data_IF_229326283748
#
_entry.id   IF_229326283748
#
_cell.length_a   1.000
_cell.length_b   1.000
_cell.length_c   1.000
_cell.angle_alpha   90.00
_cell.angle_beta   90.00
_cell.angle_gamma   90.00
#
_symmetry.space_group_name_H-M   'P 1'
#
loop_
_entity.id
_entity.type
_entity.pdbx_description
1 polymer ?
#
# COMPACT_ATOMS: atom_id res chain seq x y z
N UNK A 1 53.30 -61.12 22.03
CA UNK A 1 53.78 -59.51 21.69
C UNK A 1 51.82 -59.11 22.61
N UNK A 2 51.71 -58.90 23.65
CA UNK A 2 52.11 -57.57 24.57
C UNK A 2 51.55 -56.39 23.64
N UNK A 3 50.51 -55.63 24.22
CA UNK A 3 49.43 -55.24 25.26
C UNK A 3 49.20 -53.57 25.03
N UNK A 4 47.96 -53.45 25.30
CA UNK A 4 47.45 -52.32 26.30
C UNK A 4 47.09 -50.87 24.90
N UNK A 5 45.83 -50.19 24.85
CA UNK A 5 45.84 -48.83 25.15
C UNK A 5 46.15 -48.34 26.42
N UNK A 6 46.48 -46.95 26.70
CA UNK A 6 45.43 -45.69 26.68
C UNK A 6 45.97 -43.97 26.61
N UNK A 7 44.72 -43.36 26.51
CA UNK A 7 45.17 -42.06 26.51
C UNK A 7 46.43 -41.15 26.95
N UNK A 8 46.49 -39.98 26.97
CA UNK A 8 47.13 -39.19 28.20
C UNK A 8 46.82 -37.36 27.41
N UNK A 9 45.74 -36.52 28.39
CA UNK A 9 45.87 -35.58 29.79
C UNK A 9 46.50 -34.81 28.71
N UNK A 10 45.92 -33.45 28.30
CA UNK A 10 45.21 -32.62 29.41
C UNK A 10 46.72 -31.19 29.53
N UNK A 11 46.07 -30.34 28.66
CA UNK A 11 46.63 -28.54 28.97
C UNK A 11 45.71 -27.72 28.94
N UNK A 12 45.64 -27.40 30.78
CA UNK A 12 44.75 -26.51 30.81
C UNK A 12 45.66 -25.47 30.46
N UNK A 13 45.15 -24.27 29.82
CA UNK A 13 45.53 -22.69 29.30
C UNK A 13 44.34 -21.84 30.34
N UNK A 14 44.57 -21.45 31.34
CA UNK A 14 43.66 -20.51 32.17
C UNK A 14 44.00 -19.00 31.41
N UNK A 15 43.01 -18.36 30.87
CA UNK A 15 43.11 -17.12 30.78
C UNK A 15 42.29 -16.46 31.41
N UNK A 16 42.19 -14.89 31.95
CA UNK A 16 41.80 -14.35 32.48
C UNK A 16 40.32 -14.15 32.93
N UNK A 17 39.32 -14.02 33.95
CA UNK A 17 38.06 -13.40 34.65
C UNK A 17 38.59 -11.79 34.41
N UNK A 18 38.21 -11.00 32.99
CA UNK A 18 37.90 -9.73 32.94
C UNK A 18 36.45 -9.47 33.85
N UNK A 19 37.12 -8.49 35.06
CA UNK A 19 36.01 -8.27 35.89
C UNK A 19 35.53 -7.00 34.83
N UNK A 20 33.84 -7.24 35.46
CA UNK A 20 33.23 -6.45 35.55
C UNK A 20 32.96 -5.22 34.69
N UNK A 21 32.07 -5.48 33.44
CA UNK A 21 30.94 -3.60 33.11
C UNK A 21 29.74 -4.29 33.43
N UNK A 22 29.12 -4.14 34.27
CA UNK A 22 27.85 -3.70 34.67
C UNK A 22 27.04 -2.72 34.00
N UNK A 23 27.03 -2.67 32.48
CA UNK A 23 26.57 -1.56 32.02
C UNK A 23 25.05 -1.67 32.55
N UNK A 24 24.61 -0.51 33.11
CA UNK A 24 23.60 -0.46 34.11
C UNK A 24 22.63 -0.05 33.16
N UNK A 25 21.91 -0.91 32.33
CA UNK A 25 20.73 -0.63 31.57
C UNK A 25 19.86 0.45 32.23
N UNK A 26 19.94 1.95 31.46
CA UNK A 26 19.21 2.77 31.68
C UNK A 26 17.67 1.71 31.58
N UNK A 27 16.77 1.94 32.78
CA UNK A 27 15.52 1.51 32.99
C UNK A 27 14.30 1.56 32.13
N UNK A 28 13.98 1.36 31.25
CA UNK A 28 13.41 1.85 30.17
C UNK A 28 12.15 2.26 30.82
N UNK A 29 11.52 1.49 31.78
CA UNK A 29 10.34 2.36 32.50
C UNK A 29 10.40 3.50 32.84
N UNK A 30 11.82 4.04 33.66
CA UNK A 30 11.62 5.45 33.98
C UNK A 30 11.97 6.32 32.82
N UNK A 31 12.53 5.69 31.59
CA UNK A 31 12.47 6.65 30.74
C UNK A 31 11.37 6.70 30.23
N UNK A 32 10.29 5.66 30.42
CA UNK A 32 8.98 6.06 29.37
C UNK A 32 8.16 6.50 30.45
N UNK A 33 7.96 6.55 31.69
CA UNK A 33 8.04 8.18 32.91
C UNK A 33 8.29 9.00 32.79
N UNK A 34 9.52 9.53 32.45
CA UNK A 34 10.02 10.75 32.36
C UNK A 34 9.75 11.66 31.09
N UNK A 35 9.46 10.50 29.82
CA UNK A 35 8.98 11.19 28.81
C UNK A 35 6.83 11.10 28.81
N UNK A 36 6.68 10.35 30.07
CA UNK A 36 5.34 10.95 29.53
C UNK A 36 5.02 12.19 30.81
N UNK A 37 5.85 12.15 31.51
CA UNK A 37 5.85 13.37 32.57
C UNK A 37 6.23 14.76 31.53
N UNK A 38 7.69 14.54 30.73
CA UNK A 38 7.77 15.67 29.55
C UNK A 38 6.80 16.32 28.76
N UNK A 39 5.46 15.14 28.48
CA UNK A 39 4.58 15.59 27.78
C UNK A 39 3.53 16.01 28.59
N UNK A 40 3.50 16.08 29.58
CA UNK A 40 2.26 16.85 30.53
C UNK A 40 2.47 18.29 30.47
N UNK A 41 4.24 18.39 30.87
CA UNK A 41 4.61 20.04 30.45
C UNK A 41 4.84 20.66 29.43
N UNK A 42 5.00 19.85 28.62
CA UNK A 42 4.70 20.80 26.71
C UNK A 42 3.78 21.64 26.70
N UNK A 43 3.98 22.38 26.48
CA UNK A 43 2.77 23.03 25.28
C UNK A 43 1.80 22.45 24.40
N UNK A 44 0.73 22.53 24.54
CA UNK A 44 -0.14 21.80 23.61
C UNK A 44 0.09 22.32 22.09
N UNK A 45 0.35 21.58 21.05
CA UNK A 45 0.29 21.81 19.84
C UNK A 45 -0.69 22.87 19.41
N UNK A 46 -0.54 23.97 19.32
CA UNK A 46 -1.21 25.12 18.72
C UNK A 46 -2.32 24.76 17.60
N UNK A 47 -1.60 23.80 16.56
CA UNK A 47 -2.64 23.51 15.53
C UNK A 47 -2.57 21.68 15.75
N UNK A 48 -3.79 21.27 15.39
CA UNK A 48 -4.03 20.02 15.16
C UNK A 48 -5.03 20.19 13.64
N UNK A 49 -4.07 19.45 13.01
CA UNK A 49 -4.57 19.18 11.71
C UNK A 49 -5.49 18.04 11.60
N UNK A 50 -7.00 18.32 11.37
CA UNK A 50 -8.37 17.52 11.99
C UNK A 50 -8.49 17.36 10.37
N UNK A 51 -9.51 16.66 9.97
CA UNK A 51 -9.83 16.21 8.69
C UNK A 51 -11.12 18.05 8.64
N UNK A 52 -11.29 18.78 9.64
CA UNK A 52 -12.12 19.57 9.94
C UNK A 52 -11.37 21.20 9.51
N UNK A 53 -10.08 20.72 9.43
CA UNK A 53 -9.60 21.86 9.86
C UNK A 53 -8.12 22.18 8.50
N UNK A 54 -8.46 21.34 7.07
CA UNK A 54 -8.27 21.47 5.97
C UNK A 54 -8.54 22.58 5.41
N UNK A 55 -7.51 23.48 4.93
CA UNK A 55 -7.60 24.61 4.36
C UNK A 55 -8.37 24.39 2.60
N UNK A 56 -9.72 24.46 2.47
CA UNK A 56 -10.33 24.16 1.19
C UNK A 56 -10.16 25.21 0.09
N UNK A 57 -8.88 26.02 -0.08
CA UNK A 57 -8.49 26.37 -0.90
C UNK A 57 -8.13 26.10 -2.12
N UNK A 58 -8.41 25.71 -3.74
CA UNK A 58 -8.07 25.22 -4.62
C UNK A 58 -7.14 26.32 -5.31
N UNK A 59 -6.25 26.30 -4.60
CA UNK A 59 -4.54 26.85 -4.94
C UNK A 59 -3.72 26.33 -4.20
N UNK A 60 -3.03 25.20 -3.96
CA UNK A 60 -1.40 24.85 -3.51
C UNK A 60 -1.44 24.08 -4.51
N UNK A 61 -0.75 24.93 -5.76
CA UNK A 61 0.40 24.42 -6.71
C UNK A 61 1.55 24.73 -6.09
N UNK A 62 2.01 24.01 -5.96
CA UNK A 62 3.76 23.91 -5.15
C UNK A 62 4.76 24.68 -6.20
N UNK A 63 4.69 25.81 -6.13
CA UNK A 63 5.60 26.74 -6.52
C UNK A 63 7.03 26.54 -6.13
N UNK A 64 7.53 25.83 -6.30
CA UNK A 64 9.38 26.16 -6.43
C UNK A 64 9.75 27.05 -6.80
N UNK A 65 11.01 27.65 -6.11
CA UNK A 65 11.03 28.59 -6.86
C UNK A 65 12.06 29.02 -8.06
N UNK A 66 11.75 29.16 -9.26
CA UNK A 66 12.34 29.80 -10.69
C UNK A 66 12.90 30.51 -10.53
N UNK A 67 14.03 30.43 -10.90
CA UNK A 67 15.21 31.72 -11.29
C UNK A 67 14.95 31.91 -13.07
N UNK A 68 14.79 33.24 -12.47
CA UNK A 68 14.52 34.05 -14.15
C UNK A 68 15.77 34.02 -15.01
N UNK A 69 15.82 33.66 -16.42
CA UNK A 69 16.46 34.41 -17.41
C UNK A 69 15.73 33.95 -18.68
N UNK A 70 15.81 35.80 -19.37
CA UNK A 70 15.10 35.76 -20.46
C UNK A 70 15.12 35.41 -22.19
N UNK A 71 14.57 35.45 -23.01
CA UNK A 71 14.17 34.50 -24.17
C UNK A 71 14.68 34.63 -25.71
N UNK A 72 14.31 33.74 -26.53
CA UNK A 72 14.51 33.93 -28.35
C UNK A 72 15.16 32.53 -28.55
N UNK A 73 14.53 31.87 -29.61
CA UNK A 73 14.07 32.19 -30.97
C UNK A 73 13.20 31.22 -31.11
N UNK A 74 12.56 31.62 -32.77
CA UNK A 74 11.29 30.72 -33.41
C UNK A 74 12.07 29.48 -33.82
N UNK A 75 11.21 28.85 -34.32
CA UNK A 75 11.20 27.72 -35.69
C UNK A 75 11.30 26.56 -35.35
N UNK A 76 10.25 25.84 -35.17
CA UNK A 76 9.99 24.53 -36.08
C UNK A 76 8.76 23.97 -36.02
N UNK A 77 7.78 24.58 -37.63
CA UNK A 77 6.68 24.13 -38.01
C UNK A 77 6.69 22.70 -38.44
N UNK A 78 5.07 21.93 -38.34
CA UNK A 78 5.05 20.50 -38.50
C UNK A 78 5.22 19.54 -37.27
N UNK A 79 4.26 19.41 -36.52
CA UNK A 79 3.46 17.76 -36.66
C UNK A 79 2.02 18.50 -36.65
N UNK A 80 1.60 18.14 -37.71
CA UNK A 80 -0.04 18.59 -37.25
C UNK A 80 -1.02 17.75 -36.64
N UNK A 81 -0.90 17.98 -35.29
CA UNK A 81 -1.55 17.29 -33.92
C UNK A 81 -3.34 17.31 -34.82
N UNK A 82 -3.88 16.43 -35.51
CA UNK A 82 -5.28 16.45 -35.50
C UNK A 82 -5.79 16.35 -34.50
N UNK A 83 -6.08 17.40 -33.97
CA UNK A 83 -7.06 17.89 -33.23
C UNK A 83 -7.96 17.98 -33.52
N UNK A 84 -8.83 16.80 -33.85
CA UNK A 84 -10.36 16.46 -33.85
C UNK A 84 -11.28 17.65 -33.46
N UNK A 85 -11.55 18.30 -34.35
CA UNK A 85 -12.76 18.85 -33.80
C UNK A 85 -13.41 18.68 -32.78
N UNK A 86 -13.61 19.38 -31.55
CA UNK A 86 -14.72 18.86 -30.27
C UNK A 86 -15.95 19.43 -30.89
N UNK A 87 -16.71 18.29 -31.44
CA UNK A 87 -17.72 17.68 -31.60
C UNK A 87 -18.69 18.64 -30.48
N UNK A 88 -19.05 20.01 -30.58
CA UNK A 88 -19.86 20.50 -29.83
C UNK A 88 -21.60 19.70 -29.47
N UNK A 89 -21.31 19.27 -28.38
CA UNK A 89 -22.42 18.76 -28.38
C UNK A 89 -22.05 17.09 -27.31
N UNK A 90 -20.89 16.86 -27.36
CA UNK A 90 -20.22 15.99 -26.42
C UNK A 90 -19.83 16.14 -25.35
N UNK A 91 -19.49 16.08 -24.03
CA UNK A 91 -19.01 16.30 -22.57
C UNK A 91 -18.03 15.48 -22.73
N UNK A 92 -16.83 15.93 -22.96
CA UNK A 92 -15.45 15.31 -23.07
C UNK A 92 -15.30 15.35 -21.72
N UNK A 93 -15.73 15.94 -20.53
CA UNK A 93 -15.21 15.89 -19.23
C UNK A 93 -16.17 15.09 -18.38
N UNK A 94 -17.45 14.89 -18.76
CA UNK A 94 -18.02 13.61 -18.08
C UNK A 94 -17.93 12.24 -18.78
N UNK A 95 -17.51 12.36 -19.83
CA UNK A 95 -16.37 11.15 -20.37
C UNK A 95 -15.30 10.39 -19.74
N UNK A 96 -14.39 11.82 -19.56
CA UNK A 96 -13.46 11.17 -18.92
C UNK A 96 -13.66 11.34 -17.09
N UNK A 97 -14.36 11.45 -16.69
CA UNK A 97 -14.91 11.18 -15.28
C UNK A 97 -15.74 9.93 -15.63
N UNK A 98 -16.26 9.59 -15.92
CA UNK A 98 -17.03 8.49 -16.28
C UNK A 98 -15.85 7.06 -16.11
N UNK A 99 -14.45 7.39 -17.44
CA UNK A 99 -13.72 6.53 -17.16
C UNK A 99 -12.53 6.15 -15.82
N UNK A 100 -12.55 7.38 -15.54
CA UNK A 100 -11.75 7.71 -14.33
C UNK A 100 -12.09 6.74 -13.24
N UNK A 101 -13.65 7.15 -13.02
CA UNK A 101 -14.49 6.25 -12.06
C UNK A 101 -14.72 4.83 -12.30
N UNK A 102 -14.52 4.24 -13.23
CA UNK A 102 -14.44 2.86 -13.90
C UNK A 102 -12.98 2.19 -13.69
N UNK A 103 -12.19 3.29 -13.56
CA UNK A 103 -10.33 2.66 -13.59
C UNK A 103 -10.86 2.33 -12.17
N UNK A 104 -11.11 3.40 -11.31
CA UNK A 104 -10.98 3.43 -9.79
C UNK A 104 -11.77 2.68 -9.02
N UNK A 105 -12.90 2.31 -9.71
CA UNK A 105 -13.25 0.85 -9.13
C UNK A 105 -12.55 -0.68 -9.40
N UNK A 106 -12.14 -0.67 -10.65
CA UNK A 106 -11.48 -1.89 -11.18
C UNK A 106 -9.91 -2.05 -10.33
N UNK A 107 -9.15 -0.74 -10.34
CA UNK A 107 -7.89 -1.21 -9.37
C UNK A 107 -8.58 -1.31 -8.36
N UNK A 108 -9.60 -0.63 -7.24
CA UNK A 108 -9.80 -0.86 -6.03
C UNK A 108 -10.27 -2.21 -5.52
N UNK A 109 -11.27 -3.39 -6.57
CA UNK A 109 -11.52 -4.48 -6.94
C UNK A 109 -10.12 -4.94 -6.71
N UNK A 110 -9.25 -4.69 -7.91
CA UNK A 110 -7.97 -5.65 -7.84
C UNK A 110 -7.53 -5.80 -6.71
N UNK A 111 -7.19 -4.79 -6.16
CA UNK A 111 -6.30 -4.12 -4.99
C UNK A 111 -7.17 -5.64 -3.91
N UNK A 112 -8.56 -5.26 -3.97
CA UNK A 112 -9.31 -6.11 -2.49
C UNK A 112 -8.64 -7.55 -3.10
N UNK A 113 -8.79 -7.94 -3.99
CA UNK A 113 -8.78 -9.40 -4.50
C UNK A 113 -7.66 -10.13 -3.49
N UNK A 114 -6.33 -9.03 -4.08
CA UNK A 114 -5.05 -9.18 -3.57
C UNK A 114 -4.86 -9.69 -2.14
N UNK A 115 -5.39 -8.30 -1.46
CA UNK A 115 -5.28 -8.63 -0.14
C UNK A 115 -6.44 -9.63 0.39
N UNK A 116 -7.94 -10.35 -0.22
CA UNK A 116 -8.19 -11.75 0.08
C UNK A 116 -7.63 -13.17 0.00
N UNK A 117 -6.74 -12.78 -1.05
CA UNK A 117 -5.57 -13.75 -1.54
C UNK A 117 -3.86 -14.07 -0.36
N UNK A 118 -4.26 -12.71 0.19
CA UNK A 118 -3.36 -12.48 1.15
C UNK A 118 -3.72 -13.51 2.50
N UNK A 119 -5.05 -12.54 3.05
CA UNK A 119 -5.77 -13.29 3.94
C UNK A 119 -6.26 -14.53 4.12
N UNK A 120 -6.24 -15.29 2.76
CA UNK A 120 -6.58 -16.79 2.74
C UNK A 120 -5.42 -17.61 2.96
N UNK A 121 -3.52 -16.82 2.45
CA UNK A 121 -2.71 -17.68 2.60
C UNK A 121 -2.53 -17.08 4.09
N UNK A 122 -2.46 -16.37 5.17
CA UNK A 122 -2.62 -16.56 6.20
C UNK A 122 -3.38 -17.50 6.96
N UNK A 123 -4.96 -17.28 6.92
CA UNK A 123 -5.57 -18.16 7.07
C UNK A 123 -5.17 -20.02 7.38
N UNK A 124 -4.47 -20.19 6.14
CA UNK A 124 -4.14 -21.42 5.86
C UNK A 124 -2.94 -21.78 6.95
N UNK A 125 -2.03 -20.16 6.92
CA UNK A 125 -0.69 -20.86 8.27
C UNK A 125 -1.20 -20.52 9.83
N UNK A 126 -2.53 -20.08 10.02
CA UNK A 126 -2.43 -19.49 11.33
C UNK A 126 -2.68 -20.75 12.48
N UNK A 127 -2.08 -20.29 13.60
CA UNK A 127 -2.93 -21.57 15.24
C UNK A 127 -4.10 -20.88 15.41
N UNK A 128 -4.63 -21.53 15.54
CA UNK A 128 -5.78 -21.19 16.54
C UNK A 128 -5.36 -21.25 18.10
N UNK A 129 -5.68 -19.94 18.99
CA UNK A 129 -5.59 -20.21 20.34
C UNK A 129 -6.77 -20.81 21.11
N UNK A 130 -7.98 -21.10 20.69
CA UNK A 130 -9.18 -21.31 21.25
C UNK A 130 -9.21 -23.13 20.27
N UNK A 131 -8.86 -23.98 21.31
CA UNK A 131 -9.25 -25.42 21.37
C UNK A 131 -10.35 -25.45 20.50
N UNK A 132 -11.77 -25.14 20.60
CA UNK A 132 -12.91 -25.48 19.84
C UNK A 132 -13.15 -24.85 18.66
N UNK A 133 -12.50 -23.38 18.05
CA UNK A 133 -12.58 -23.32 16.92
C UNK A 133 -11.08 -24.04 16.00
N UNK A 134 -10.00 -24.29 16.97
CA UNK A 134 -9.41 -24.98 16.31
C UNK A 134 -10.01 -26.61 15.53
N UNK A 135 -10.78 -26.99 16.17
CA UNK A 135 -11.38 -28.49 16.53
C UNK A 135 -12.33 -28.04 15.23
N UNK A 136 -13.25 -27.12 15.01
CA UNK A 136 -14.34 -26.71 14.20
C UNK A 136 -13.52 -26.60 12.91
N UNK A 137 -12.67 -25.56 12.87
CA UNK A 137 -11.95 -25.88 11.85
C UNK A 137 -11.28 -26.81 10.85
N UNK A 138 -10.84 -27.40 11.81
CA UNK A 138 -9.66 -28.29 11.19
C UNK A 138 -10.98 -30.10 10.61
N UNK A 139 -12.40 -29.89 10.85
CA UNK A 139 -13.40 -30.69 10.44
C UNK A 139 -13.91 -29.71 9.17
N UNK A 140 -14.28 -28.51 9.45
CA UNK A 140 -15.01 -27.78 8.59
C UNK A 140 -14.05 -27.04 7.19
N UNK A 141 -12.95 -26.62 7.70
CA UNK A 141 -12.33 -25.57 6.32
C UNK A 141 -12.97 -24.33 6.75
N UNK A 142 -14.52 -23.73 7.39
CA UNK A 142 -15.11 -23.07 7.54
C UNK A 142 -14.54 -21.54 6.94
N UNK A 143 -13.92 -21.18 7.39
CA UNK A 143 -13.25 -19.92 7.37
C UNK A 143 -11.90 -19.83 6.09
N UNK A 144 -11.52 -20.91 5.76
CA UNK A 144 -10.51 -21.14 4.14
C UNK A 144 -11.88 -20.75 3.22
N UNK A 145 -12.97 -22.37 3.48
CA UNK A 145 -14.12 -22.15 2.13
C UNK A 145 -14.66 -20.64 1.94
N UNK A 146 -14.69 -19.85 3.17
CA UNK A 146 -15.61 -18.70 3.04
C UNK A 146 -14.51 -17.38 2.54
N UNK A 147 -12.87 -17.82 2.35
CA UNK A 147 -12.49 -16.74 2.17
C UNK A 147 -11.87 -17.06 0.68
N UNK A 148 -12.14 -18.82 0.60
CA UNK A 148 -12.19 -18.98 -0.82
C UNK A 148 -13.22 -18.22 -1.72
N UNK A 149 -14.76 -18.35 -1.19
CA UNK A 149 -15.91 -18.25 -2.06
C UNK A 149 -15.63 -15.99 -2.15
N UNK A 150 -14.68 -15.92 -1.37
CA UNK A 150 -15.00 -14.15 -1.06
C UNK A 150 -13.92 -13.98 -2.39
N UNK A 151 -13.31 -14.62 -2.54
CA UNK A 151 -12.10 -14.30 -3.80
C UNK A 151 -12.76 -15.10 -5.20
N UNK A 152 -13.56 -15.67 -4.94
CA UNK A 152 -13.92 -16.25 -6.41
C UNK A 152 -15.70 -14.82 -6.86
N UNK A 153 -16.12 -14.72 -5.84
CA UNK A 153 -16.84 -13.51 -5.67
C UNK A 153 -16.14 -12.38 -6.62
N UNK A 154 -14.97 -11.96 -5.63
CA UNK A 154 -14.02 -11.06 -5.75
C UNK A 154 -13.53 -10.77 -7.72
N UNK A 155 -13.22 -12.03 -7.95
CA UNK A 155 -12.59 -12.26 -9.59
C UNK A 155 -14.08 -12.01 -10.06
N UNK A 156 -15.20 -12.37 -10.02
CA UNK A 156 -16.45 -12.33 -10.81
C UNK A 156 -16.66 -10.79 -10.96
N UNK A 157 -16.53 -9.92 -10.06
CA UNK A 157 -16.41 -8.35 -10.05
C UNK A 157 -15.53 -7.86 -11.09
N UNK A 158 -14.16 -8.05 -11.09
CA UNK A 158 -13.16 -7.77 -11.07
C UNK A 158 -13.34 -8.01 -12.74
N UNK A 159 -13.72 -9.39 -13.64
CA UNK A 159 -14.30 -9.31 -14.99
C UNK A 159 -15.60 -8.88 -15.06
N UNK A 160 -16.48 -8.97 -14.63
CA UNK A 160 -17.43 -7.46 -14.44
C UNK A 160 -17.51 -6.07 -14.63
N UNK A 161 -16.36 -5.67 -14.07
CA UNK A 161 -15.69 -4.27 -14.30
C UNK A 161 -14.83 -4.00 -15.39
N UNK A 162 -13.84 -5.26 -15.65
CA UNK A 162 -13.52 -5.31 -16.98
C UNK A 162 -14.19 -5.56 -18.21
N UNK A 163 -15.40 -5.57 -17.87
CA UNK A 163 -16.45 -5.92 -19.34
C UNK A 163 -16.79 -4.35 -19.59
N UNK A 164 -17.59 -3.81 -17.94
CA UNK A 164 -17.97 -2.84 -18.29
C UNK A 164 -17.21 -1.30 -18.49
N UNK A 165 -16.07 -1.80 -18.52
CA UNK A 165 -15.11 -0.58 -19.24
C UNK A 165 -14.75 -0.63 -20.59
N UNK A 166 -14.80 -1.90 -20.86
CA UNK A 166 -14.47 -2.02 -22.40
C UNK A 166 -16.30 -1.51 -23.59
N UNK A 167 -16.85 -1.85 -22.63
CA UNK A 167 -18.53 -1.32 -22.90
C UNK A 167 -18.58 0.42 -22.58
N UNK A 168 -18.16 0.94 -21.57
CA UNK A 168 -17.99 1.95 -22.06
C UNK A 168 -16.48 2.81 -23.23
N UNK A 169 -16.04 2.06 -23.47
CA UNK A 169 -15.37 2.54 -24.80
C UNK A 169 -15.86 2.23 -26.09
N UNK A 170 -16.92 1.40 -26.13
CA UNK A 170 -17.41 1.12 -27.81
C UNK A 170 -19.12 2.15 -27.50
N UNK A 171 -19.28 2.45 -25.94
CA UNK A 171 -20.25 3.42 -25.88
C UNK A 171 -19.66 4.90 -26.50
N UNK A 172 -18.22 5.15 -26.35
CA UNK A 172 -17.67 6.15 -26.76
C UNK A 172 -17.43 6.10 -28.31
N UNK A 173 -16.98 5.10 -28.68
CA UNK A 173 -17.08 5.04 -30.11
C UNK A 173 -18.64 5.43 -30.58
N UNK A 174 -19.28 4.46 -30.55
CA UNK A 174 -20.77 4.71 -30.98
C UNK A 174 -21.24 6.65 -30.46
N UNK A 175 -20.80 7.05 -29.54
CA UNK A 175 -20.89 8.68 -29.68
C UNK A 175 -19.84 9.35 -30.57
N UNK A 176 -19.07 8.76 -30.87
CA UNK A 176 -18.69 9.57 -31.89
C UNK A 176 -17.46 9.98 -31.34
N UNK A 177 -17.10 10.38 -29.94
CA UNK A 177 -16.17 10.77 -29.16
C UNK A 177 -14.66 10.43 -29.14
N UNK A 178 -13.64 11.26 -29.62
CA UNK A 178 -12.09 10.90 -29.59
C UNK A 178 -11.83 9.94 -28.57
N UNK A 179 -11.34 8.85 -28.97
CA UNK A 179 -10.34 7.59 -27.68
C UNK A 179 -9.33 8.55 -26.99
N UNK A 180 -8.68 9.74 -27.12
CA UNK A 180 -8.04 10.22 -26.16
C UNK A 180 -8.66 10.78 -24.79
N UNK A 181 -10.10 10.87 -24.85
CA UNK A 181 -11.14 11.36 -23.32
C UNK A 181 -11.21 9.83 -22.57
N UNK A 182 -11.18 8.45 -23.49
CA UNK A 182 -10.77 7.05 -22.63
C UNK A 182 -9.36 7.14 -22.04
N UNK A 183 -8.28 7.86 -22.26
CA UNK A 183 -7.44 7.56 -21.85
C UNK A 183 -7.10 8.26 -20.30
N UNK A 184 -6.16 7.73 -19.66
CA UNK A 184 -5.85 7.90 -18.30
C UNK A 184 -4.97 9.85 -17.72
#
# INVERSE_FOLDING_TARGET
MRRVIPALLGLLLAFPVALAAQQQEPNLVEAARKAREAKKSAPKAKLVFTNDNIPTTPDATTTAPDTAAAPADASSKASAAASGEEKKGLDGADWRKRFSEARGKLASAEKELDILQRELNLNQQQYYSDPNKAMREQYTRGEINKGRANIDAKKQEVEQLRRALADLEDELRRAGGPPSWARP
#
